data_IF_625704454603
#
_entry.id   IF_625704454603
#
_cell.length_a   1.000
_cell.length_b   1.000
_cell.length_c   1.000
_cell.angle_alpha   90.00
_cell.angle_beta   90.00
_cell.angle_gamma   90.00
#
_symmetry.space_group_name_H-M   'P 1'
#
loop_
_entity.id
_entity.type
_entity.pdbx_description
1 polymer ?
#
# COMPACT_ATOMS: atom_id res chain seq x y z
N UNK A 1 12.54 5.01 -14.57
CA UNK A 1 12.02 5.09 -13.27
C UNK A 1 10.40 4.54 -12.39
N UNK A 2 10.54 4.15 -11.90
CA UNK A 2 8.64 3.46 -11.44
C UNK A 2 8.62 4.13 -10.44
N UNK A 3 7.75 4.79 -9.87
CA UNK A 3 7.70 5.45 -8.61
C UNK A 3 6.15 5.20 -8.18
N UNK A 4 5.89 5.48 -6.79
CA UNK A 4 4.66 5.87 -6.10
C UNK A 4 4.81 6.22 -4.90
N UNK A 5 3.74 6.54 -3.88
CA UNK A 5 3.81 7.13 -3.17
C UNK A 5 3.07 5.95 -2.17
N UNK A 6 3.76 6.19 -0.73
CA UNK A 6 3.20 5.38 0.34
C UNK A 6 3.52 5.89 1.81
N UNK A 7 2.88 4.82 2.76
CA UNK A 7 2.94 4.86 4.32
C UNK A 7 3.49 3.57 4.12
N UNK A 8 4.62 3.64 5.04
CA UNK A 8 5.38 2.25 5.59
C UNK A 8 4.56 1.50 6.55
N UNK A 9 4.57 -0.04 6.83
CA UNK A 9 4.40 -1.06 7.77
C UNK A 9 5.14 -0.97 8.77
N UNK A 10 5.42 -1.04 9.77
CA UNK A 10 6.21 -0.89 11.06
C UNK A 10 6.54 -2.39 11.45
N UNK A 11 7.89 -2.72 11.67
CA UNK A 11 8.20 -4.38 11.72
C UNK A 11 7.38 -5.26 12.56
N UNK A 12 6.83 -4.75 13.78
CA UNK A 12 5.86 -5.31 14.27
C UNK A 12 4.78 -6.01 13.82
N UNK A 13 4.03 -4.57 13.10
CA UNK A 13 2.79 -5.30 12.40
C UNK A 13 3.25 -5.75 10.97
N UNK A 14 4.30 -5.19 9.89
CA UNK A 14 4.99 -6.17 9.32
C UNK A 14 4.64 -8.06 9.59
N UNK A 15 5.32 -8.28 11.11
CA UNK A 15 5.49 -9.43 11.75
C UNK A 15 4.07 -10.02 11.83
N UNK A 16 3.12 -9.48 12.13
CA UNK A 16 1.65 -10.33 12.17
C UNK A 16 0.94 -10.79 10.57
N UNK A 17 1.32 -9.78 9.57
CA UNK A 17 1.36 -9.79 8.01
C UNK A 17 2.10 -10.96 7.58
N UNK A 18 3.14 -10.90 7.91
CA UNK A 18 4.26 -11.84 7.44
C UNK A 18 3.62 -13.71 7.90
N UNK A 19 3.15 -13.71 8.93
CA UNK A 19 2.61 -14.94 9.61
C UNK A 19 1.03 -15.05 9.04
N UNK A 20 0.66 -14.28 9.13
CA UNK A 20 -0.63 -14.67 8.09
C UNK A 20 -0.62 -15.23 6.14
N UNK A 21 0.51 -14.23 5.74
CA UNK A 21 1.11 -14.42 4.08
C UNK A 21 1.52 -16.52 4.40
N UNK A 22 2.17 -16.32 5.45
CA UNK A 22 2.68 -17.84 5.41
C UNK A 22 1.71 -18.73 5.92
N UNK A 23 1.04 -18.68 6.47
CA UNK A 23 0.15 -19.72 6.67
C UNK A 23 -1.12 -19.98 5.26
N UNK A 24 -1.27 -18.71 4.51
CA UNK A 24 -2.28 -18.93 3.62
C UNK A 24 -1.57 -19.32 2.18
N UNK A 25 -0.10 -19.09 2.60
CA UNK A 25 1.00 -19.42 1.25
C UNK A 25 1.17 -21.55 1.56
N UNK A 26 1.09 -21.66 2.91
CA UNK A 26 1.17 -23.01 2.79
C UNK A 26 0.19 -24.08 2.26
N UNK A 27 -1.19 -23.55 1.92
CA UNK A 27 -2.24 -23.63 1.32
C UNK A 27 -2.37 -23.57 -0.10
N UNK A 28 -1.89 -22.24 -0.57
CA UNK A 28 -1.90 -22.00 -2.00
C UNK A 28 -0.76 -21.15 -2.54
N UNK A 29 0.68 -22.30 -2.27
CA UNK A 29 2.20 -22.16 -2.50
C UNK A 29 2.38 -20.93 -4.07
N UNK A 30 1.68 -21.63 -4.93
CA UNK A 30 1.62 -20.99 -6.08
C UNK A 30 0.95 -19.51 -6.57
N UNK A 31 0.41 -19.19 -5.38
CA UNK A 31 -0.45 -17.87 -5.41
C UNK A 31 1.12 -17.06 -5.50
N UNK A 32 0.48 -15.31 -6.41
CA UNK A 32 1.66 -14.68 -6.43
C UNK A 32 1.50 -13.68 -4.55
N UNK A 33 2.15 -13.89 -3.37
CA UNK A 33 1.94 -13.45 -1.92
C UNK A 33 3.17 -12.32 -2.48
N UNK A 34 2.70 -11.06 -1.48
CA UNK A 34 3.62 -9.96 -1.38
C UNK A 34 4.45 -10.38 -0.27
N UNK A 35 5.59 -10.09 -0.45
CA UNK A 35 7.04 -9.79 0.03
C UNK A 35 6.62 -9.61 0.85
N UNK A 36 6.35 -9.70 2.45
CA UNK A 36 6.74 -8.78 3.60
C UNK A 36 7.66 -7.39 3.68
N UNK A 37 8.51 -7.65 3.13
CA UNK A 37 9.58 -5.88 3.22
C UNK A 37 8.54 -5.73 1.81
N UNK A 38 7.58 -6.06 1.04
CA UNK A 38 7.04 -4.81 -0.04
C UNK A 38 5.59 -4.79 0.34
N UNK A 39 5.27 -4.98 1.47
CA UNK A 39 4.09 -4.23 2.17
C UNK A 39 3.76 -3.25 2.44
N UNK A 40 3.23 -2.19 1.74
CA UNK A 40 2.67 -0.45 1.98
C UNK A 40 1.53 -0.42 1.59
N UNK A 41 1.15 0.63 2.29
CA UNK A 41 0.02 1.19 2.30
C UNK A 41 -0.28 2.35 0.80
N UNK A 42 -0.37 2.17 -0.02
CA UNK A 42 0.03 2.78 -1.14
C UNK A 42 -1.24 4.35 -1.58
N UNK A 43 -0.68 5.36 -1.47
CA UNK A 43 -1.33 6.74 -1.97
C UNK A 43 -1.81 6.84 -2.81
N UNK A 44 -0.62 6.97 -3.93
CA UNK A 44 -0.48 7.15 -5.06
C UNK A 44 0.61 6.94 -5.70
N UNK A 45 0.16 5.58 -7.01
CA UNK A 45 1.07 5.22 -8.17
C UNK A 45 1.19 6.35 -8.95
N UNK A 46 2.16 6.65 -9.39
CA UNK A 46 2.53 7.90 -10.06
C UNK A 46 3.48 7.18 -11.45
N UNK A 47 3.64 5.98 -11.41
CA UNK A 47 3.62 5.06 -13.08
C UNK A 47 4.96 5.41 -13.08
N UNK A 48 5.95 5.17 -14.20
CA UNK A 48 6.82 5.11 -15.94
C UNK A 48 7.05 6.66 -15.58
N UNK A 49 8.01 6.94 -14.81
CA UNK A 49 8.77 8.41 -15.26
C UNK A 49 10.21 8.63 -15.84
N UNK A 50 10.49 10.19 -16.40
CA UNK A 50 12.01 10.35 -16.26
C UNK A 50 12.67 10.17 -15.05
N UNK A 51 13.56 10.32 -14.98
CA UNK A 51 14.71 10.46 -13.60
C UNK A 51 15.00 11.92 -13.52
N UNK A 52 14.90 12.56 -14.83
CA UNK A 52 14.96 14.44 -14.76
C UNK A 52 13.59 14.81 -14.52
N UNK A 53 12.45 14.32 -14.08
CA UNK A 53 11.22 14.52 -13.27
C UNK A 53 11.40 14.57 -12.06
N UNK A 54 12.24 13.82 -11.14
CA UNK A 54 12.68 13.02 -9.89
C UNK A 54 12.39 14.11 -9.03
N UNK A 55 13.42 15.68 -9.35
CA UNK A 55 13.02 16.47 -8.34
C UNK A 55 12.04 17.43 -8.41
N UNK A 56 11.28 17.46 -9.68
CA UNK A 56 9.65 18.13 -9.40
C UNK A 56 8.92 17.24 -8.44
N UNK A 57 8.62 16.21 -8.35
CA UNK A 57 8.04 15.32 -7.69
C UNK A 57 8.70 15.66 -6.13
N UNK A 58 9.65 15.81 -5.69
CA UNK A 58 10.20 16.16 -4.70
C UNK A 58 9.99 17.22 -4.08
N UNK A 59 10.17 18.27 -5.10
CA UNK A 59 9.74 19.41 -4.79
C UNK A 59 8.14 19.68 -4.40
N UNK A 60 7.21 18.95 -4.74
CA UNK A 60 5.30 18.54 -5.26
C UNK A 60 5.38 18.24 -3.49
N UNK A 61 6.04 17.25 -3.34
CA UNK A 61 5.69 16.31 -2.16
C UNK A 61 6.21 16.86 -0.90
N UNK A 62 6.98 17.96 -1.08
CA UNK A 62 7.53 18.36 0.39
C UNK A 62 6.80 19.49 0.82
N UNK A 63 5.44 20.09 0.02
CA UNK A 63 4.11 20.69 -0.01
C UNK A 63 3.24 20.50 0.90
N UNK A 64 3.37 18.62 1.02
CA UNK A 64 2.06 18.30 0.90
C UNK A 64 2.23 18.23 2.80
N UNK A 65 1.32 18.50 3.26
CA UNK A 65 0.79 18.46 4.77
C UNK A 65 -0.40 18.06 5.66
N UNK A 66 -0.13 17.18 6.56
CA UNK A 66 -1.07 16.75 7.54
C UNK A 66 -0.98 17.31 8.54
N UNK A 67 -1.83 18.46 9.59
CA UNK A 67 -1.71 18.75 10.89
C UNK A 67 -1.82 17.46 11.93
N UNK A 68 -2.16 16.55 11.99
CA UNK A 68 -1.88 15.28 12.76
C UNK A 68 -1.40 14.25 12.49
N UNK A 69 -0.40 13.27 13.29
CA UNK A 69 -0.37 11.89 12.54
C UNK A 69 -1.54 11.30 11.98
N UNK A 70 -1.43 10.18 11.17
CA UNK A 70 -2.28 9.25 10.66
C UNK A 70 -2.52 7.83 11.28
N UNK A 71 -3.50 7.59 11.77
CA UNK A 71 -3.90 6.33 12.34
C UNK A 71 -4.14 5.68 11.12
N UNK A 72 -3.99 4.16 11.12
CA UNK A 72 -4.64 2.91 10.36
C UNK A 72 -4.45 1.84 10.75
N UNK A 73 -5.99 1.29 11.47
CA UNK A 73 -6.26 -0.11 11.75
C UNK A 73 -6.46 -0.91 11.13
N UNK A 74 -6.00 -2.31 10.94
CA UNK A 74 -5.88 -3.26 9.91
C UNK A 74 -6.84 -4.71 10.25
N UNK A 75 -7.69 -4.67 9.11
CA UNK A 75 -9.26 -5.10 10.20
C UNK A 75 -9.47 -5.84 8.71
N UNK A 76 -9.97 -7.23 8.98
CA UNK A 76 -10.99 -7.88 7.99
C UNK A 76 -10.04 -8.55 6.42
N UNK A 77 -10.59 -9.16 5.86
CA UNK A 77 -9.80 -9.62 3.88
C UNK A 77 -10.72 -9.46 3.38
N UNK A 78 -10.91 -9.40 2.11
CA UNK A 78 -11.47 -9.14 0.98
C UNK A 78 -10.52 -9.10 -0.41
N UNK A 79 -11.25 -8.75 -1.45
CA UNK A 79 -10.78 -9.36 -2.85
C UNK A 79 -11.49 -7.99 -3.56
N UNK A 80 -10.21 -7.57 -4.64
CA UNK A 80 -10.89 -6.70 -5.92
C UNK A 80 -10.75 -7.64 -7.44
N UNK A 81 -11.80 -7.10 -7.98
CA UNK A 81 -12.62 -6.43 -7.44
C UNK A 81 -13.99 -7.33 -6.90
N UNK A 82 -14.27 -8.01 -7.31
CA UNK A 82 -15.06 -9.37 -6.20
C UNK A 82 -14.08 -10.39 -5.59
N UNK A 83 -14.94 -10.97 -4.96
CA UNK A 83 -14.50 -12.64 -4.72
C UNK A 83 -14.80 -13.85 -5.46
N UNK A 84 -16.12 -13.51 -6.57
CA UNK A 84 -16.14 -14.58 -7.63
C UNK A 84 -15.02 -14.43 -8.57
N UNK A 85 -14.49 -13.29 -8.84
CA UNK A 85 -13.50 -13.05 -9.64
C UNK A 85 -12.22 -12.15 -9.27
N UNK A 86 -11.54 -12.78 -7.92
CA UNK A 86 -10.63 -12.14 -7.21
C UNK A 86 -9.17 -11.77 -8.25
N UNK A 87 -8.85 -11.08 -8.22
CA UNK A 87 -7.95 -10.20 -8.68
C UNK A 87 -6.44 -10.14 -7.84
N UNK A 88 -6.83 -9.50 -6.41
CA UNK A 88 -6.33 -8.96 -5.74
C UNK A 88 -6.89 -9.63 -4.00
N UNK A 89 -6.11 -10.28 -3.04
CA UNK A 89 -6.07 -10.29 -1.83
C UNK A 89 -5.60 -8.63 -1.12
N UNK A 90 -6.58 -8.32 -0.14
CA UNK A 90 -6.09 -7.19 0.55
C UNK A 90 -6.20 -7.50 1.95
N UNK A 91 -5.90 -6.86 2.96
CA UNK A 91 -6.11 -6.38 4.41
C UNK A 91 -7.20 -4.97 4.26
N UNK A 92 -8.42 -5.11 4.74
CA UNK A 92 -8.76 -3.93 4.86
C UNK A 92 -8.41 -2.68 5.75
N UNK A 93 -8.51 -1.66 5.53
CA UNK A 93 -7.86 -0.58 6.29
C UNK A 93 -9.31 0.77 6.91
N UNK A 94 -9.27 0.92 8.64
CA UNK A 94 -9.68 2.08 8.72
C UNK A 94 -8.60 3.14 9.23
N UNK A 95 -9.26 3.56 8.72
CA UNK A 95 -8.18 5.32 8.55
C UNK A 95 -8.60 6.44 9.58
N UNK A 96 -7.98 6.89 10.25
CA UNK A 96 -8.00 8.22 10.79
C UNK A 96 -8.54 9.87 9.76
N UNK A 97 -9.75 9.94 9.89
CA UNK A 97 -10.16 11.08 8.88
C UNK A 97 -8.81 11.89 7.88
N UNK A 98 -7.85 12.53 8.65
CA UNK A 98 -7.00 12.95 7.95
C UNK A 98 -6.25 12.12 7.11
N UNK A 99 -6.56 10.98 6.91
CA UNK A 99 -5.51 9.82 5.61
C UNK A 99 -6.45 10.27 4.29
N UNK A 100 -7.49 10.23 4.43
CA UNK A 100 -8.55 11.16 3.27
C UNK A 100 -7.96 12.51 2.70
N UNK A 101 -7.51 13.47 3.69
CA UNK A 101 -7.47 14.71 3.03
C UNK A 101 -6.10 14.35 2.63
N UNK A 102 -4.82 13.97 3.31
CA UNK A 102 -3.14 13.18 2.97
C UNK A 102 -3.67 12.85 1.56
N UNK A 103 -4.31 11.75 1.09
CA UNK A 103 -4.30 10.98 -0.14
C UNK A 103 -4.82 12.01 -0.99
N UNK A 104 -5.85 12.70 -0.62
CA UNK A 104 -6.36 13.94 -1.91
C UNK A 104 -4.77 14.97 -1.98
N UNK A 105 -4.50 15.56 -1.17
CA UNK A 105 -3.18 16.64 -1.40
C UNK A 105 -2.52 16.22 -1.72
N UNK A 106 -2.00 14.51 -2.06
CA UNK A 106 -0.85 13.91 -2.85
C UNK A 106 -1.43 13.53 -4.42
N UNK A 107 -2.78 13.29 -4.64
CA UNK A 107 -3.18 13.15 -5.48
C UNK A 107 -3.26 14.51 -6.48
N UNK A 108 -3.83 15.52 -5.84
CA UNK A 108 -3.49 17.19 -6.46
C UNK A 108 -1.80 17.30 -7.03
N UNK A 109 -1.26 17.50 -5.12
CA UNK A 109 0.31 17.78 -6.19
C UNK A 109 0.97 17.00 -7.14
N UNK A 110 0.19 15.52 -7.68
CA UNK A 110 0.89 14.93 -8.47
C UNK A 110 0.09 15.25 -9.82
N UNK A 111 -1.22 15.66 -9.92
CA UNK A 111 -1.69 15.92 -11.13
C UNK A 111 -1.17 17.75 -11.84
N UNK A 112 -0.56 18.28 -10.66
CA UNK A 112 -0.39 19.13 -11.30
C UNK A 112 1.24 18.93 -12.34
N UNK A 113 1.34 17.66 -11.71
CA UNK A 113 2.84 17.40 -12.74
C UNK A 113 2.75 16.53 -13.60
N UNK A 114 1.07 16.34 -13.81
CA UNK A 114 0.85 16.13 -15.18
C UNK A 114 0.46 14.37 -15.13
N UNK A 115 0.48 13.83 -13.76
CA UNK A 115 -0.27 12.51 -13.58
C UNK A 115 -1.83 12.95 -13.06
N UNK A 116 -2.39 11.68 -14.18
CA UNK A 116 -3.40 11.56 -13.70
C UNK A 116 -4.08 11.09 -12.65
N UNK A 117 -5.30 11.90 -11.85
CA UNK A 117 -5.81 11.16 -10.90
C UNK A 117 -6.84 10.07 -11.17
N UNK A 118 -6.33 9.06 -10.61
CA UNK A 118 -7.05 7.90 -10.51
C UNK A 118 -8.75 7.76 -10.90
N UNK A 119 -8.76 6.29 -11.59
CA UNK A 119 -10.41 7.09 -11.90
C UNK A 119 -11.69 6.27 -11.13
N UNK A 120 -10.98 5.58 -9.69
CA UNK A 120 -11.64 5.02 -8.93
C UNK A 120 -11.42 5.68 -7.50
N UNK A 121 -12.62 5.86 -6.62
CA UNK A 121 -12.28 6.40 -5.52
C UNK A 121 -10.73 5.93 -4.74
N UNK A 122 -10.51 6.67 -4.06
CA UNK A 122 -9.57 6.26 -3.30
C UNK A 122 -9.49 4.92 -2.22
N UNK A 123 -9.51 4.16 -1.80
CA UNK A 123 -9.94 2.85 -1.08
C UNK A 123 -8.54 2.50 -0.53
N UNK A 124 -8.36 2.53 0.69
CA UNK A 124 -7.38 2.22 1.87
C UNK A 124 -7.23 0.58 1.92
N UNK A 125 -6.16 0.15 1.45
CA UNK A 125 -5.93 -1.55 1.49
C UNK A 125 -4.88 -1.82 1.50
N UNK A 126 -4.50 -2.63 2.20
CA UNK A 126 -2.75 -3.48 2.07
C UNK A 126 -2.99 -4.40 1.19
N UNK A 127 -2.78 -4.47 -0.20
CA UNK A 127 -2.09 -5.75 -0.68
C UNK A 127 -1.21 -6.62 -0.56
N UNK A 128 -2.27 -8.58 -0.25
CA UNK A 128 -1.97 -9.44 0.28
C UNK A 128 -0.89 -10.28 -0.77
N UNK A 129 -1.68 -10.80 -1.93
CA UNK A 129 -1.86 -11.67 -2.91
C UNK A 129 -2.46 -11.49 -4.19
N UNK A 130 -1.57 -11.69 -5.36
CA UNK A 130 -2.74 -11.54 -6.53
C UNK A 130 -2.69 -12.44 -7.40
N UNK A 131 -3.94 -13.34 -8.16
CA UNK A 131 -4.44 -13.95 -8.59
C UNK A 131 -4.45 -13.77 -10.21
N UNK A 132 -3.85 -15.08 -10.62
CA UNK A 132 -3.71 -14.82 -12.28
C UNK A 132 -3.61 -16.08 -12.56
N UNK A 133 -5.01 -17.37 -13.11
CA UNK A 133 -6.34 -16.51 -13.84
C UNK A 133 -7.25 -16.00 -12.27
N UNK A 134 -7.94 -14.91 -12.18
CA UNK A 134 -8.61 -14.91 -11.23
C UNK A 134 -9.65 -15.69 -10.80
N UNK A 135 -9.00 -16.48 -10.07
CA UNK A 135 -9.64 -17.03 -9.46
C UNK A 135 -9.31 -17.97 -8.27
N UNK A 136 -9.94 -18.30 -7.05
CA UNK A 136 -9.50 -18.80 -6.11
C UNK A 136 -8.84 -20.42 -5.86
N UNK A 137 -7.80 -20.46 -5.77
CA UNK A 137 -7.34 -21.50 -5.53
C UNK A 137 -8.10 -22.99 -4.44
N UNK A 138 -7.99 -23.75 -4.80
CA UNK A 138 -8.64 -24.79 -4.03
C UNK A 138 -8.38 -25.08 -2.27
N UNK A 139 -9.63 -24.71 -1.57
CA UNK A 139 -8.71 -24.59 0.00
C UNK A 139 -8.88 -23.04 0.46
N UNK A 140 -8.14 -22.41 -0.46
CA UNK A 140 -7.46 -21.04 -0.21
C UNK A 140 -9.11 -20.29 0.36
N UNK A 141 -10.00 -20.18 -0.35
CA UNK A 141 -11.21 -19.72 0.51
C UNK A 141 -11.13 -19.57 2.27
N UNK A 142 -11.67 -21.09 2.35
CA UNK A 142 -11.81 -21.32 3.56
C UNK A 142 -10.99 -20.68 4.57
N UNK A 143 -9.16 -21.00 4.44
CA UNK A 143 -8.35 -20.37 4.73
C UNK A 143 -8.35 -18.88 5.00
N UNK A 144 -8.71 -18.29 4.08
CA UNK A 144 -8.77 -16.98 4.32
C UNK A 144 -10.21 -16.57 5.23
N UNK A 145 -10.99 -17.05 4.94
CA UNK A 145 -11.93 -16.71 6.06
C UNK A 145 -12.37 -17.38 7.46
N UNK A 146 -11.35 -17.82 7.80
CA UNK A 146 -10.71 -18.54 9.21
C UNK A 146 -9.84 -17.69 9.60
N UNK A 147 -9.02 -16.61 8.93
CA UNK A 147 -8.38 -15.80 8.84
C UNK A 147 -8.68 -14.43 9.32
N UNK A 148 -9.78 -14.15 8.42
CA UNK A 148 -10.36 -12.52 8.43
C UNK A 148 -11.06 -11.89 9.74
N UNK A 149 -11.17 -12.42 10.98
CA UNK A 149 -11.25 -11.81 11.88
C UNK A 149 -9.70 -11.58 12.88
N UNK A 150 -8.96 -11.87 12.17
CA UNK A 150 -7.93 -11.33 12.98
C UNK A 150 -7.88 -10.05 13.17
N UNK A 151 -7.63 -9.55 14.49
CA UNK A 151 -6.33 -8.42 14.35
C UNK A 151 -5.66 -7.79 14.14
N UNK A 152 -4.77 -7.49 12.43
CA UNK A 152 -3.52 -7.05 12.09
C UNK A 152 -2.53 -6.30 12.22
N UNK A 153 -2.91 -5.04 13.72
CA UNK A 153 -2.60 -4.53 13.81
C UNK A 153 -2.17 -2.80 13.50
N UNK A 154 -2.56 -1.79 14.30
CA UNK A 154 -2.40 -0.60 14.04
C UNK A 154 -1.05 -0.20 13.79
N UNK A 155 -1.28 0.82 13.20
CA UNK A 155 0.17 2.07 12.56
C UNK A 155 -0.02 3.29 12.78
N UNK A 156 0.72 4.07 13.72
CA UNK A 156 0.76 5.49 13.65
C UNK A 156 1.78 6.32 13.06
N UNK A 157 1.83 7.15 11.99
CA UNK A 157 2.86 7.76 11.31
C UNK A 157 2.66 9.06 11.10
N UNK A 158 3.34 9.87 11.39
CA UNK A 158 4.01 10.96 10.85
C UNK A 158 4.63 11.09 9.25
N UNK A 159 4.92 10.71 8.37
CA UNK A 159 5.67 10.86 7.53
C UNK A 159 5.03 9.54 6.63
N UNK A 160 5.31 10.25 5.10
CA UNK A 160 5.11 9.25 3.80
C UNK A 160 6.29 9.32 3.36
N UNK A 161 6.37 8.35 1.61
CA UNK A 161 7.56 8.17 1.17
C UNK A 161 7.32 7.94 -0.02
N UNK A 162 8.06 8.50 -0.60
CA UNK A 162 8.49 8.30 -2.32
C UNK A 162 9.33 6.92 -2.85
N UNK A 163 8.77 6.23 -3.46
CA UNK A 163 9.74 4.96 -3.22
C UNK A 163 9.52 4.60 -4.69
N UNK A 164 10.25 3.85 -5.51
CA UNK A 164 10.99 3.23 -6.59
C UNK A 164 10.76 1.71 -6.78
N UNK A 165 10.51 1.24 -7.45
CA UNK A 165 9.59 0.10 -7.54
C UNK A 165 10.78 -0.62 -9.25
N UNK A 166 11.55 -1.54 -8.71
CA UNK A 166 12.57 -2.04 -9.62
C UNK A 166 11.85 -3.25 -10.09
N UNK A 167 11.87 -3.71 -11.10
CA UNK A 167 11.61 -5.45 -11.22
C UNK A 167 12.43 -5.84 -11.81
N UNK A 168 12.88 -6.90 -10.95
CA UNK A 168 14.07 -8.21 -11.40
C UNK A 168 13.25 -9.70 -11.02
N UNK A 169 13.93 -10.51 -11.52
CA UNK A 169 13.31 -11.48 -11.72
C UNK A 169 12.90 -12.21 -10.79
N UNK A 170 13.61 -11.97 -9.43
CA UNK A 170 12.75 -12.23 -8.24
C UNK A 170 11.75 -11.71 -7.96
N UNK A 171 11.52 -11.00 -8.44
CA UNK A 171 10.18 -9.94 -7.85
C UNK A 171 10.35 -8.53 -7.83
N UNK A 172 9.28 -8.01 -7.47
CA UNK A 172 9.23 -6.23 -7.14
C UNK A 172 10.44 -5.43 -6.15
N UNK A 173 11.34 -5.15 -6.54
CA UNK A 173 12.30 -4.62 -5.66
C UNK A 173 11.70 -2.68 -5.21
N UNK A 174 11.65 -2.68 -3.86
CA UNK A 174 11.45 -1.38 -3.55
C UNK A 174 12.13 -0.69 -2.97
N UNK A 175 12.60 0.62 -3.55
CA UNK A 175 13.66 1.59 -2.35
C UNK A 175 12.97 2.43 -2.18
N UNK A 176 12.91 2.99 -1.09
CA UNK A 176 12.56 4.72 -0.56
C UNK A 176 13.41 5.59 -1.15
N UNK A 177 13.28 6.54 -1.83
CA UNK A 177 14.42 7.57 -2.23
C UNK A 177 14.16 8.64 -1.38
N UNK A 178 12.48 8.79 -0.51
CA UNK A 178 12.48 9.97 0.31
C UNK A 178 11.67 10.03 1.12
N UNK A 179 11.75 10.34 2.21
CA UNK A 179 10.84 10.56 3.48
C UNK A 179 10.39 11.92 4.01
N UNK A 180 8.86 12.11 3.33
CA UNK A 180 8.68 13.64 3.95
C UNK A 180 7.44 13.29 5.22
N UNK A 181 7.92 14.40 6.01
CA UNK A 181 7.11 14.74 7.05
C UNK A 181 5.94 15.08 7.19
N UNK A 182 4.39 15.23 7.46
CA UNK A 182 3.23 16.07 7.70
C UNK A 182 3.25 16.92 8.43
N UNK A 183 3.97 17.38 9.60
CA UNK A 183 4.32 18.56 9.66
C UNK A 183 5.34 19.09 9.90
N UNK A 184 6.52 20.15 10.40
CA UNK A 184 7.29 20.26 10.98
C UNK A 184 6.62 19.82 12.95
N UNK A 185 7.48 19.80 13.54
CA UNK A 185 7.39 19.56 15.00
C UNK A 185 7.44 20.67 15.33
N UNK A 186 6.67 21.71 15.87
CA UNK A 186 6.58 22.86 16.56
C UNK A 186 7.73 22.14 17.63
N UNK A 187 8.93 22.58 18.03
CA UNK A 187 9.89 22.76 18.62
C UNK A 187 9.08 22.86 20.47
#
# INVERSE_FOLDING_TARGET
MRLFVALEIPAAVRGNFSDLIEALRAVSPQTRWVRPANLHVTLKFIGEVSETKLGAFRSALVGVRSDQPVTLEFRGLGFFPSEKHPRVLWAGIEASPNFRILAASIEQAMEILGIPRGQRPFSAHLTLARFEPPRLPEGLRAAIQESAPRELGSVRTNQFHLIESKLKSSGAEYTTLESFLFAATEA
#
